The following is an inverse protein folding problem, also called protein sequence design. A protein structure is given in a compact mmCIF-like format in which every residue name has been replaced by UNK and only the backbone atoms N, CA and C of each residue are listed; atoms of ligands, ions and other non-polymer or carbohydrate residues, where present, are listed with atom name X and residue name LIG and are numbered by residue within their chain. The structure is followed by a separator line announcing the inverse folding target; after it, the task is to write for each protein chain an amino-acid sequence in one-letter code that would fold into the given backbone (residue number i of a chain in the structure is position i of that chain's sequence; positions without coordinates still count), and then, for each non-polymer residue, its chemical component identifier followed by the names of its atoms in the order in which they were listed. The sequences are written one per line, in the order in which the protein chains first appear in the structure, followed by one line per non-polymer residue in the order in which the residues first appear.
data_IF_018259225038
#
_entry.id   IF_018259225038
#
_cell.length_a   1.000
_cell.length_b   1.000
_cell.length_c   1.000
_cell.angle_alpha   90.00
_cell.angle_beta   90.00
_cell.angle_gamma   90.00
#
_symmetry.space_group_name_H-M   'P 1'
#
loop_
_entity.id
_entity.type
_entity.pdbx_description
1 polymer ?
#
# COMPACT_ATOMS: atom_id res chain seq x y z
N UNK A 1 33.22 5.79 12.03
CA UNK A 1 32.62 7.03 11.23
C UNK A 1 33.54 6.88 10.06
N UNK A 2 33.23 7.36 8.94
CA UNK A 2 33.81 7.35 7.78
C UNK A 2 34.45 8.27 7.31
N UNK A 3 36.07 8.70 7.02
CA UNK A 3 36.50 9.71 7.21
C UNK A 3 36.81 10.20 5.36
N UNK A 4 36.37 9.39 4.84
CA UNK A 4 36.33 8.90 3.43
C UNK A 4 35.99 8.23 2.39
N UNK A 5 35.12 8.81 1.31
CA UNK A 5 34.42 8.37 0.44
C UNK A 5 35.15 8.35 -0.77
N UNK A 6 35.23 7.12 -1.43
CA UNK A 6 35.35 6.82 -3.05
C UNK A 6 34.08 6.60 -3.14
N UNK A 7 34.01 7.20 -4.64
CA UNK A 7 32.93 7.28 -5.16
C UNK A 7 33.37 7.04 -7.19
N UNK A 8 32.63 5.96 -7.47
CA UNK A 8 33.46 5.43 -9.20
C UNK A 8 31.79 5.90 -9.74
N UNK A 9 31.80 6.64 -10.87
CA UNK A 9 31.08 6.95 -11.36
C UNK A 9 31.23 6.93 -12.94
N UNK A 10 30.57 5.56 -13.86
CA UNK A 10 30.29 5.52 -15.19
C UNK A 10 30.06 6.41 -16.04
N UNK A 11 30.51 7.19 -16.68
CA UNK A 11 30.46 8.28 -17.67
C UNK A 11 29.32 7.96 -18.40
N UNK A 12 29.23 6.55 -19.17
CA UNK A 12 28.55 6.77 -20.27
C UNK A 12 26.99 6.55 -19.57
N UNK A 13 26.30 5.96 -18.38
CA UNK A 13 25.29 5.97 -17.64
C UNK A 13 25.19 7.51 -17.16
N UNK A 14 26.11 8.17 -16.92
CA UNK A 14 26.27 9.44 -16.30
C UNK A 14 26.63 10.66 -16.87
N UNK A 15 25.78 10.89 -17.91
CA UNK A 15 26.71 11.73 -19.58
C UNK A 15 26.30 13.40 -18.56
N UNK A 16 25.11 13.70 -18.09
CA UNK A 16 25.13 14.95 -17.53
C UNK A 16 26.11 15.42 -16.34
N UNK A 17 26.64 14.42 -15.39
CA UNK A 17 27.31 14.57 -14.35
C UNK A 17 29.01 14.80 -14.88
N UNK A 18 29.34 13.76 -15.93
CA UNK A 18 30.30 13.66 -17.27
C UNK A 18 30.85 15.27 -17.84
N UNK A 19 29.29 15.58 -18.40
CA UNK A 19 29.66 17.07 -18.64
C UNK A 19 29.96 18.05 -17.59
N UNK A 20 29.43 18.03 -16.69
CA UNK A 20 29.52 19.14 -15.28
C UNK A 20 31.03 18.80 -14.72
N UNK A 21 31.35 18.04 -15.26
CA UNK A 21 33.02 17.58 -14.18
C UNK A 21 33.88 18.22 -15.73
N UNK A 22 33.70 18.71 -16.73
CA UNK A 22 34.42 18.57 -17.96
C UNK A 22 35.04 16.84 -18.18
N UNK A 23 34.73 16.08 -18.38
CA UNK A 23 34.76 14.59 -18.57
C UNK A 23 35.14 14.31 -19.94
N UNK A 24 36.43 14.60 -20.53
CA UNK A 24 37.43 14.06 -22.03
C UNK A 24 37.16 12.63 -21.72
N UNK A 25 36.34 11.85 -22.94
CA UNK A 25 36.52 10.11 -22.64
C UNK A 25 37.88 10.08 -23.03
N UNK A 26 38.80 10.56 -24.32
CA UNK A 26 39.77 10.28 -24.05
C UNK A 26 40.81 10.37 -23.11
N UNK A 27 40.36 10.79 -21.58
CA UNK A 27 40.97 10.98 -21.22
C UNK A 27 41.29 10.31 -19.64
N UNK A 28 39.84 8.92 -19.99
CA UNK A 28 39.63 8.27 -18.86
C UNK A 28 40.63 7.02 -18.09
N UNK A 29 41.17 6.84 -17.02
CA UNK A 29 39.92 7.31 -16.15
C UNK A 29 40.42 8.10 -15.58
N UNK A 30 39.79 9.20 -15.03
CA UNK A 30 39.41 10.33 -14.25
C UNK A 30 39.54 10.24 -13.16
N UNK A 31 39.95 10.55 -12.02
CA UNK A 31 40.21 10.73 -10.37
C UNK A 31 39.77 12.24 -9.88
N UNK A 32 38.51 12.44 -9.14
CA UNK A 32 38.69 13.66 -8.22
C UNK A 32 38.70 13.64 -7.28
N UNK A 33 39.56 14.20 -6.32
CA UNK A 33 39.63 14.74 -4.94
C UNK A 33 39.14 15.59 -4.60
N UNK A 34 37.67 15.52 -3.69
CA UNK A 34 36.60 16.41 -3.01
C UNK A 34 36.52 16.32 -2.11
N UNK A 35 36.29 17.64 -1.12
CA UNK A 35 36.54 17.94 0.28
C UNK A 35 35.05 19.11 0.40
N UNK A 36 34.17 19.15 0.99
CA UNK A 36 33.12 20.29 1.45
C UNK A 36 32.37 20.58 0.18
N UNK A 37 32.15 20.29 -1.18
CA UNK A 37 31.96 20.14 -2.11
C UNK A 37 32.99 20.94 -3.52
N UNK A 38 33.61 21.52 -3.05
CA UNK A 38 35.10 21.91 -3.84
C UNK A 38 36.08 20.80 -4.45
N UNK A 39 36.56 20.91 -5.18
CA UNK A 39 37.36 19.83 -6.19
C UNK A 39 38.61 20.30 -5.45
N UNK A 40 40.04 19.52 -5.21
CA UNK A 40 41.30 19.74 -4.61
C UNK A 40 42.01 19.54 -5.42
N UNK A 41 41.71 18.08 -5.72
CA UNK A 41 42.47 17.65 -6.91
C UNK A 41 41.99 17.03 -7.88
N UNK A 42 42.60 17.04 -9.29
CA UNK A 42 42.19 15.96 -10.36
C UNK A 42 43.02 14.97 -10.42
N UNK A 43 43.37 13.90 -11.09
CA UNK A 43 44.15 13.21 -11.46
C UNK A 43 43.63 12.54 -13.06
N UNK A 44 44.32 12.59 -14.03
CA UNK A 44 44.35 11.55 -15.14
C UNK A 44 44.86 10.41 -15.36
N UNK A 45 44.64 9.75 -16.04
CA UNK A 45 45.00 8.14 -16.34
C UNK A 45 45.09 7.55 -15.19
N UNK A 46 45.92 6.29 -15.03
CA UNK A 46 45.71 5.58 -14.02
C UNK A 46 46.87 6.36 -12.97
N UNK A 47 46.19 6.36 -11.67
CA UNK A 47 47.09 7.08 -10.11
C UNK A 47 48.24 5.65 -9.81
N UNK A 48 49.02 5.87 -9.51
CA UNK A 48 49.72 5.04 -8.79
C UNK A 48 50.05 4.95 -7.24
N UNK A 49 49.85 3.91 -6.52
CA UNK A 49 49.50 3.87 -5.19
C UNK A 49 50.13 4.63 -4.43
N UNK A 50 51.47 5.10 -4.33
CA UNK A 50 52.29 5.96 -3.89
C UNK A 50 51.53 7.76 -4.44
N UNK A 51 51.36 7.82 -4.93
CA UNK A 51 50.53 9.25 -5.66
C UNK A 51 49.10 9.31 -4.71
N UNK A 52 48.23 8.23 -4.73
CA UNK A 52 46.99 8.44 -3.81
C UNK A 52 47.51 8.42 -2.31
N UNK A 53 48.47 7.66 -1.65
CA UNK A 53 48.73 7.72 -0.35
C UNK A 53 49.16 9.06 -0.03
N UNK A 54 49.87 10.02 -1.28
CA UNK A 54 50.22 11.13 -0.87
C UNK A 54 49.20 11.96 -0.81
N UNK A 55 48.50 12.02 -1.25
CA UNK A 55 46.96 13.26 -1.84
C UNK A 55 46.27 13.16 -0.32
N UNK A 56 46.15 11.22 -0.24
CA UNK A 56 44.79 10.97 1.17
C UNK A 56 45.52 11.80 2.38
N UNK A 57 46.92 11.64 2.61
CA UNK A 57 47.91 12.48 3.22
C UNK A 57 47.67 13.97 3.32
N UNK A 58 47.74 14.48 2.38
CA UNK A 58 47.34 15.89 2.25
C UNK A 58 45.41 16.12 2.87
N UNK A 59 45.27 15.34 2.09
CA UNK A 59 43.44 15.47 2.88
C UNK A 59 43.27 15.43 4.62
N UNK A 60 44.24 14.54 5.25
CA UNK A 60 44.09 14.12 6.44
C UNK A 60 44.67 15.63 6.90
N UNK A 61 45.49 15.94 6.94
CA UNK A 61 46.51 16.79 7.28
C UNK A 61 45.55 18.48 7.29
N UNK A 62 44.71 18.77 6.02
CA UNK A 62 43.56 19.75 6.31
C UNK A 62 42.75 19.35 6.80
N UNK A 63 41.95 18.37 7.22
CA UNK A 63 40.95 18.09 8.01
C UNK A 63 41.31 18.13 9.37
N UNK A 64 42.61 17.59 9.77
CA UNK A 64 43.40 17.55 11.15
C UNK A 64 43.58 19.10 12.01
N UNK A 65 43.78 20.77 10.88
CA UNK A 65 43.69 21.70 10.83
C UNK A 65 42.53 22.17 10.91
N UNK A 66 41.47 21.90 10.66
CA UNK A 66 39.69 22.40 10.13
C UNK A 66 39.05 21.46 11.91
N UNK A 67 39.36 20.64 11.92
CA UNK A 67 38.99 20.01 13.27
C UNK A 67 38.80 19.99 14.43
N UNK A 68 40.74 20.70 14.38
CA UNK A 68 41.64 20.21 15.59
C UNK A 68 41.47 19.37 16.29
N UNK A 69 41.48 18.13 15.69
CA UNK A 69 41.81 16.37 16.21
C UNK A 69 42.93 16.22 15.28
N UNK A 70 43.84 15.08 16.41
CA UNK A 70 45.01 14.95 16.05
C UNK A 70 45.13 13.61 15.32
N UNK A 71 44.43 13.37 14.05
CA UNK A 71 44.30 12.30 12.97
C UNK A 71 45.40 11.38 12.57
N UNK A 72 46.72 11.96 12.94
CA UNK A 72 47.82 11.38 13.00
C UNK A 72 48.94 11.03 13.96
N UNK A 73 48.00 11.52 15.22
CA UNK A 73 48.65 10.85 16.67
C UNK A 73 49.92 9.63 16.35
N UNK A 74 49.53 8.54 15.93
CA UNK A 74 50.63 7.68 15.96
C UNK A 74 51.59 7.00 14.88
N UNK A 75 51.24 8.03 13.73
CA UNK A 75 52.69 8.47 12.95
C UNK A 75 53.30 9.17 13.23
N UNK A 76 52.89 10.26 13.67
CA UNK A 76 53.96 11.16 14.17
C UNK A 76 55.03 10.71 15.40
N UNK A 77 53.77 9.91 15.79
CA UNK A 77 54.37 8.62 17.30
C UNK A 77 55.86 7.61 16.50
N UNK A 78 55.33 7.03 15.60
CA UNK A 78 56.28 6.06 14.69
C UNK A 78 57.55 7.01 14.10
N UNK A 79 57.34 8.04 13.23
CA UNK A 79 58.41 9.23 13.45
C UNK A 79 58.87 9.50 14.26
N UNK A 80 58.90 9.50 15.35
CA UNK A 80 59.38 9.48 16.33
C UNK A 80 60.25 8.43 17.44
N UNK A 81 59.75 7.48 16.79
CA UNK A 81 60.31 5.94 17.71
C UNK A 81 60.85 5.14 15.90
N UNK A 82 61.44 5.69 15.13
CA UNK A 82 62.51 5.57 13.98
C UNK A 82 63.62 5.08 14.82
N UNK A 83 64.19 5.42 16.14
CA UNK A 83 65.34 5.49 16.64
C UNK A 83 65.81 4.58 17.83
N UNK A 84 64.30 3.66 17.91
CA UNK A 84 64.93 2.70 19.18
C UNK A 84 63.69 1.06 18.73
N UNK A 85 64.54 0.53 18.20
CA UNK A 85 63.87 -0.98 18.04
C UNK A 85 63.41 -1.46 19.38
N UNK A 86 62.27 -2.37 19.28
CA UNK A 86 62.16 -3.94 19.84
C UNK A 86 60.96 -4.36 19.76
N UNK A 87 60.64 -5.63 18.97
CA UNK A 87 59.12 -6.00 18.74
C UNK A 87 58.23 -6.00 19.56
N UNK A 88 56.82 -6.07 19.31
CA UNK A 88 55.78 -6.46 19.63
C UNK A 88 55.21 -7.18 18.56
N UNK A 89 54.87 -8.57 18.88
CA UNK A 89 54.34 -9.41 18.12
C UNK A 89 52.64 -9.48 18.28
N UNK A 90 51.59 -9.59 17.64
CA UNK A 90 49.95 -10.04 17.31
C UNK A 90 49.66 -8.17 17.75
N UNK A 91 49.27 -7.77 15.97
CA UNK A 91 47.98 -7.36 15.95
C UNK A 91 47.94 -7.58 14.25
N UNK A 92 47.13 -8.29 13.68
CA UNK A 92 46.69 -8.42 12.23
C UNK A 92 45.84 -7.10 11.34
N UNK A 93 46.23 -5.62 11.77
CA UNK A 93 46.27 -4.54 11.25
C UNK A 93 45.95 -4.53 9.96
N UNK A 94 45.15 -5.57 9.46
CA UNK A 94 44.22 -5.16 8.00
C UNK A 94 44.05 -3.44 8.26
N UNK A 95 44.99 -2.94 6.54
CA UNK A 95 44.84 -1.70 6.45
C UNK A 95 42.97 -1.71 6.54
N UNK A 96 42.10 -0.50 6.43
CA UNK A 96 41.07 0.07 6.69
C UNK A 96 40.74 -0.27 5.05
N UNK A 97 41.80 -0.27 4.30
CA UNK A 97 40.96 -0.70 2.58
C UNK A 97 40.39 -2.36 2.05
N UNK A 98 39.75 -2.99 2.60
CA UNK A 98 39.14 -4.27 1.86
C UNK A 98 38.02 -4.14 2.82
N UNK A 99 37.10 -3.35 3.56
CA UNK A 99 35.98 -3.49 3.58
C UNK A 99 34.68 -2.39 2.71
N UNK A 100 34.77 -1.93 2.14
CA UNK A 100 34.35 -0.78 1.31
C UNK A 100 33.79 -1.60 0.23
N UNK A 101 34.52 -2.76 -0.66
CA UNK A 101 34.54 -3.23 -1.94
C UNK A 101 32.98 -4.05 -2.23
N UNK A 102 32.00 -4.38 -1.61
CA UNK A 102 30.70 -4.63 -1.79
C UNK A 102 29.58 -3.94 -1.01
N UNK A 103 29.75 -2.42 -0.94
CA UNK A 103 28.74 -1.65 -0.60
C UNK A 103 27.98 -1.45 -1.66
N UNK A 104 27.40 -1.89 -2.36
CA UNK A 104 26.50 -1.81 -3.29
C UNK A 104 25.32 -0.45 -2.82
N UNK A 105 25.41 0.66 -3.35
CA UNK A 105 24.05 1.93 -2.49
C UNK A 105 23.12 1.39 -2.60
N UNK A 106 22.60 0.57 -3.25
CA UNK A 106 21.40 -0.36 -3.34
C UNK A 106 20.79 -1.35 -1.83
N UNK A 107 22.03 -1.89 -1.93
CA UNK A 107 22.42 -2.67 -0.45
C UNK A 107 22.55 -2.02 0.98
N UNK A 108 22.56 -0.93 0.65
CA UNK A 108 22.86 -0.08 2.07
C UNK A 108 22.00 0.22 2.84
N UNK A 109 20.85 0.74 2.69
CA UNK A 109 19.78 0.67 3.05
C UNK A 109 19.15 -0.50 4.17
N UNK A 110 18.84 -0.58 5.33
CA UNK A 110 18.51 -2.26 5.58
C UNK A 110 16.72 -2.17 4.96
N UNK A 111 16.52 -3.61 5.07
CA UNK A 111 15.33 -3.93 4.89
C UNK A 111 14.57 -2.95 5.40
N UNK A 112 14.14 -3.30 6.99
CA UNK A 112 13.56 -2.44 8.06
C UNK A 112 13.72 -0.81 7.62
N UNK A 113 14.43 -0.13 7.76
CA UNK A 113 14.43 0.93 7.30
C UNK A 113 14.08 1.58 5.76
N UNK A 114 13.84 0.76 4.91
CA UNK A 114 12.97 0.55 3.91
C UNK A 114 11.55 1.10 4.14
N UNK A 115 11.38 -0.36 4.88
CA UNK A 115 9.94 -0.71 5.31
C UNK A 115 9.24 0.72 5.88
N UNK A 116 9.89 1.35 7.09
CA UNK A 116 9.70 2.64 7.50
C UNK A 116 9.40 3.21 7.03
N UNK A 117 10.20 3.88 5.78
CA UNK A 117 10.02 4.90 4.72
C UNK A 117 8.68 4.76 3.97
N UNK A 118 8.95 3.05 3.70
CA UNK A 118 7.62 3.31 2.74
C UNK A 118 6.00 3.37 3.59
N UNK A 119 5.64 2.96 4.93
CA UNK A 119 5.03 2.79 5.92
C UNK A 119 4.90 3.81 6.24
N UNK A 120 5.71 5.30 6.17
CA UNK A 120 5.11 6.46 6.93
C UNK A 120 4.54 7.47 5.24
N UNK A 121 5.35 6.81 4.08
CA UNK A 121 4.44 7.49 3.25
C UNK A 121 3.40 7.05 2.72
N UNK A 122 2.86 5.85 2.70
CA UNK A 122 1.67 5.54 2.50
C UNK A 122 0.87 5.28 3.97
N UNK A 123 1.17 5.17 4.99
CA UNK A 123 0.20 5.44 6.12
C UNK A 123 0.70 6.25 7.10
N UNK A 124 2.14 6.56 7.74
CA UNK A 124 2.07 7.41 8.79
C UNK A 124 1.86 9.10 8.46
N UNK A 125 3.04 9.61 9.02
CA UNK A 125 2.45 11.39 9.29
C UNK A 125 2.97 11.60 7.92
N UNK A 126 4.01 11.33 7.09
CA UNK A 126 4.28 11.89 6.07
C UNK A 126 3.48 11.15 5.05
N UNK A 127 2.26 10.68 4.77
CA UNK A 127 1.88 9.97 4.07
C UNK A 127 1.29 11.10 2.98
N UNK A 128 1.63 10.33 1.93
CA UNK A 128 1.21 10.74 0.25
C UNK A 128 -0.26 10.97 0.17
N UNK A 129 -0.37 12.16 -0.49
CA UNK A 129 -2.37 12.36 -0.40
C UNK A 129 -2.29 12.41 -1.51
N UNK A 130 -3.05 11.64 -2.06
CA UNK A 130 -3.91 10.97 -3.75
C UNK A 130 -5.34 11.55 -3.85
N UNK A 131 -5.61 12.25 -4.74
CA UNK A 131 -4.60 12.39 -6.00
C UNK A 131 -3.28 13.99 -6.14
N UNK A 132 -3.33 14.21 -5.11
CA UNK A 132 -2.64 15.85 -5.16
C UNK A 132 -1.47 15.55 -5.11
N UNK A 133 -0.54 14.49 -4.85
CA UNK A 133 0.78 14.07 -4.39
C UNK A 133 1.12 13.05 -5.24
N UNK A 134 -0.02 12.81 -6.93
CA UNK A 134 0.49 11.36 -7.30
C UNK A 134 1.95 11.46 -7.83
N UNK A 135 2.35 12.52 -8.57
CA UNK A 135 3.79 12.09 -8.80
C UNK A 135 4.85 11.74 -7.92
N UNK A 136 5.03 12.00 -6.16
CA UNK A 136 5.63 11.09 -5.46
C UNK A 136 5.58 9.82 -5.46
N UNK A 137 4.08 9.24 -5.91
CA UNK A 137 4.20 7.39 -6.01
C UNK A 137 5.04 7.31 -6.62
N UNK A 138 6.06 7.73 -7.83
CA UNK A 138 6.64 6.84 -8.71
C UNK A 138 7.47 6.38 -8.35
N UNK A 139 7.95 7.74 -7.24
CA UNK A 139 9.96 7.56 -6.51
C UNK A 139 9.46 6.17 -5.35
N UNK A 140 7.65 6.20 -4.69
CA UNK A 140 7.94 5.46 -3.57
C UNK A 140 7.60 3.58 -4.36
N UNK A 141 7.09 3.74 -5.54
CA UNK A 141 7.20 2.68 -6.35
C UNK A 141 8.59 2.10 -6.98
N UNK A 142 9.60 2.68 -6.97
CA UNK A 142 11.03 2.29 -6.83
C UNK A 142 11.57 1.82 -5.90
N UNK A 143 11.35 2.76 -5.17
CA UNK A 143 10.95 1.76 -3.42
C UNK A 143 11.00 0.37 -2.68
N UNK A 144 9.86 0.50 -3.09
CA UNK A 144 8.91 -0.16 -2.72
C UNK A 144 9.56 -2.04 -3.24
N UNK A 145 9.66 -1.70 -4.96
CA UNK A 145 10.14 -2.70 -5.74
C UNK A 145 11.76 -3.28 -5.20
N UNK A 146 12.19 -2.33 -5.15
CA UNK A 146 13.58 -2.35 -4.73
C UNK A 146 13.56 -3.17 -2.69
N UNK A 147 12.95 -2.62 -2.41
CA UNK A 147 12.63 -3.27 -1.03
C UNK A 147 12.53 -4.44 -1.12
N UNK A 148 10.97 -5.22 -1.53
CA UNK A 148 10.46 -6.41 -1.64
C UNK A 148 11.72 -6.99 -2.62
N UNK A 149 12.40 -6.88 -3.47
CA UNK A 149 13.29 -7.56 -4.04
C UNK A 149 14.20 -7.85 -3.09
N UNK A 150 15.06 -7.32 -2.08
CA UNK A 150 16.07 -7.38 -1.34
C UNK A 150 15.56 -8.03 -0.23
N UNK A 151 13.86 -8.04 0.34
CA UNK A 151 13.55 -9.29 1.42
C UNK A 151 13.25 -10.61 0.74
N UNK A 152 13.15 -10.18 -0.44
CA UNK A 152 12.75 -11.73 -0.92
C UNK A 152 14.21 -12.27 -0.87
N UNK A 153 15.75 -11.84 -1.58
CA UNK A 153 16.85 -12.13 -1.58
C UNK A 153 17.06 -12.65 -0.17
N UNK A 154 16.68 -11.92 0.36
CA UNK A 154 17.23 -12.37 2.51
C UNK A 154 16.12 -13.23 2.77
N UNK A 155 15.05 -13.46 2.77
CA UNK A 155 14.14 -14.54 2.92
C UNK A 155 14.26 -16.03 1.89
N UNK A 156 14.81 -15.88 0.49
CA UNK A 156 15.41 -17.05 0.16
C UNK A 156 17.21 -17.37 0.93
N UNK A 157 17.89 -16.45 1.46
CA UNK A 157 18.70 -16.93 2.10
C UNK A 157 18.02 -17.81 3.78
N UNK A 158 17.83 -16.94 4.15
CA UNK A 158 17.15 -17.67 5.44
C UNK A 158 16.20 -18.91 5.28
N UNK A 159 15.84 -19.45 3.91
CA UNK A 159 14.98 -20.54 3.87
C UNK A 159 16.27 -21.61 3.46
N UNK A 160 17.47 -21.48 2.89
CA UNK A 160 18.80 -22.26 2.48
C UNK A 160 19.23 -22.30 4.12
N UNK A 161 19.50 -21.01 4.63
CA UNK A 161 20.30 -21.66 5.62
C UNK A 161 19.88 -22.66 6.76
N UNK A 162 18.36 -22.68 6.97
CA UNK A 162 17.65 -23.26 7.54
C UNK A 162 17.79 -24.65 6.90
N UNK A 163 18.05 -25.14 5.79
CA UNK A 163 17.67 -26.09 4.96
C UNK A 163 16.20 -26.77 4.66
N UNK A 164 15.81 -25.62 4.55
CA UNK A 164 14.07 -25.95 4.46
C UNK A 164 14.32 -26.69 2.62
N UNK A 165 15.18 -26.70 2.11
CA UNK A 165 15.45 -26.85 0.82
C UNK A 165 16.17 -28.42 0.47
N UNK A 166 16.36 -28.92 1.72
CA UNK A 166 16.77 -30.23 2.64
C UNK A 166 15.85 -31.35 2.54
N UNK A 167 15.31 -30.77 3.78
CA UNK A 167 14.68 -31.31 4.81
C UNK A 167 12.99 -30.62 5.19
N UNK A 168 12.49 -31.85 5.28
CA UNK A 168 10.67 -31.38 5.67
C UNK A 168 10.69 -31.29 7.17
N UNK A 169 10.07 -29.81 7.30
CA UNK A 169 10.04 -29.45 9.13
C UNK A 169 8.58 -29.69 9.48
N UNK A 170 7.91 -29.93 10.29
CA UNK A 170 7.13 -29.86 11.22
C UNK A 170 6.35 -28.62 11.15
N UNK A 171 5.16 -28.43 11.30
CA UNK A 171 4.70 -27.08 11.30
C UNK A 171 5.08 -26.22 12.64
N UNK A 172 5.36 -27.23 13.66
CA UNK A 172 5.88 -26.54 14.97
C UNK A 172 7.08 -25.47 14.98
N UNK A 173 7.75 -26.85 14.40
CA UNK A 173 9.05 -26.15 14.02
C UNK A 173 9.41 -24.63 12.91
N UNK A 174 8.68 -25.05 11.58
CA UNK A 174 8.39 -23.96 10.74
C UNK A 174 8.00 -22.88 11.96
N UNK A 175 6.74 -23.02 12.52
CA UNK A 175 6.35 -21.53 13.32
C UNK A 175 7.15 -20.88 14.37
N UNK A 176 7.97 -21.31 15.38
CA UNK A 176 9.39 -21.25 15.92
C UNK A 176 10.07 -20.65 15.06
N UNK A 177 10.92 -21.57 14.22
CA UNK A 177 12.26 -20.51 13.34
C UNK A 177 12.10 -19.65 12.11
N UNK A 178 10.94 -20.21 11.06
CA UNK A 178 10.51 -19.75 10.11
C UNK A 178 9.47 -18.48 10.29
N UNK A 179 8.40 -19.12 10.29
CA UNK A 179 7.55 -17.68 10.23
C UNK A 179 7.49 -16.58 11.22
N UNK A 180 8.04 -16.35 12.92
CA UNK A 180 8.67 -16.08 13.94
C UNK A 180 10.05 -14.81 13.47
N UNK A 181 10.56 -15.31 11.84
CA UNK A 181 12.22 -14.60 11.94
C UNK A 181 11.60 -13.43 11.02
N UNK A 182 11.97 -12.48 11.84
CA UNK A 182 12.07 -11.19 11.27
C UNK A 182 12.05 -10.77 9.79
N UNK A 183 12.68 -11.50 8.99
CA UNK A 183 13.05 -11.59 7.53
C UNK A 183 11.78 -12.07 7.20
N UNK A 184 11.05 -13.14 7.39
CA UNK A 184 9.83 -13.56 6.84
C UNK A 184 8.84 -12.52 6.75
N UNK A 185 8.51 -11.83 8.68
CA UNK A 185 7.97 -10.81 8.64
C UNK A 185 7.79 -9.79 7.82
N UNK A 186 9.24 -8.93 7.46
CA UNK A 186 9.61 -7.87 6.86
C UNK A 186 9.06 -8.00 5.42
N UNK A 187 9.20 -9.49 4.80
CA UNK A 187 9.08 -9.98 3.63
C UNK A 187 7.02 -9.74 3.42
N UNK A 188 6.57 -9.88 4.39
CA UNK A 188 4.99 -10.09 4.69
C UNK A 188 4.39 -8.45 4.95
N UNK A 189 5.27 -7.61 5.86
CA UNK A 189 4.65 -6.25 5.83
C UNK A 189 5.43 -5.30 4.28
N UNK A 190 6.25 -6.11 3.14
CA UNK A 190 6.06 -5.44 2.41
C UNK A 190 5.27 -5.65 1.06
N UNK A 191 5.04 -7.13 1.23
CA UNK A 191 3.98 -7.38 0.48
C UNK A 191 2.05 -6.69 0.77
N UNK A 192 2.19 -6.54 1.95
CA UNK A 192 0.95 -5.63 2.26
C UNK A 192 1.13 -4.70 2.21
N UNK A 193 2.17 -3.41 1.98
CA UNK A 193 2.59 -2.49 1.66
C UNK A 193 2.14 -1.77 0.57
N UNK A 194 2.57 -2.98 -0.44
CA UNK A 194 2.24 -3.30 -2.08
C UNK A 194 1.07 -3.36 -2.59
N UNK A 195 0.28 -4.31 -1.46
CA UNK A 195 -1.19 -4.23 -2.32
C UNK A 195 -1.86 -2.84 -1.23
N UNK A 196 -1.66 -2.69 -0.95
CA UNK A 196 -1.88 -1.05 -0.22
C UNK A 196 -1.50 -0.16 -0.80
N UNK A 197 -0.41 -0.08 -1.76
CA UNK A 197 0.08 1.01 -2.24
C UNK A 197 -0.96 0.75 -4.19
N UNK A 198 -1.35 -0.71 -4.51
CA UNK A 198 -1.98 -1.10 -5.31
C UNK A 198 -3.54 -0.42 -5.16
N UNK A 199 -4.30 -1.04 -3.87
CA UNK A 199 -5.63 -0.41 -3.62
C UNK A 199 -5.82 1.65 -3.33
N UNK A 200 -4.61 2.07 -3.05
CA UNK A 200 -4.87 3.43 -3.17
C UNK A 200 -4.26 4.16 -4.45
N UNK A 201 -4.10 3.69 -5.24
CA UNK A 201 -3.77 4.08 -6.85
C UNK A 201 -4.84 3.61 -7.43
N UNK A 202 -5.63 2.45 -7.13
CA UNK A 202 -6.95 2.01 -7.83
C UNK A 202 -8.20 2.90 -7.34
N UNK A 203 -8.61 3.23 -6.07
CA UNK A 203 -9.30 4.38 -5.41
C UNK A 203 -8.84 5.38 -5.63
N UNK A 204 -7.79 6.07 -6.11
CA UNK A 204 -7.81 7.77 -6.13
C UNK A 204 -7.22 7.91 -7.45
N UNK A 205 -6.50 7.18 -8.23
CA UNK A 205 -6.09 7.50 -9.72
C UNK A 205 -7.08 7.10 -10.96
N UNK A 206 -7.58 5.35 -10.27
CA UNK A 206 -7.81 4.60 -11.16
C UNK A 206 -7.03 3.92 -12.42
N UNK A 207 -5.86 3.89 -12.07
CA UNK A 207 -4.82 3.57 -13.38
C UNK A 207 -4.47 2.42 -12.94
N UNK A 208 -5.25 1.33 -12.15
CA UNK A 208 -4.86 0.40 -11.83
C UNK A 208 -6.28 -0.83 -12.07
N UNK A 209 -6.43 -1.99 -12.76
CA UNK A 209 -7.31 -2.85 -12.64
C UNK A 209 -7.81 -3.47 -10.98
N UNK A 210 -8.86 -3.68 -10.54
CA UNK A 210 -9.24 -4.10 -9.08
C UNK A 210 -8.80 -5.53 -9.07
N UNK A 211 -8.51 -6.30 -10.06
CA UNK A 211 -8.09 -7.53 -10.41
C UNK A 211 -6.57 -7.72 -9.49
N UNK A 212 -6.08 -6.57 -10.00
CA UNK A 212 -4.44 -6.38 -9.75
C UNK A 212 -4.48 -6.24 -8.06
N UNK A 213 -5.06 -5.59 -7.60
CA UNK A 213 -5.44 -5.69 -6.45
C UNK A 213 -5.93 -6.72 -5.45
N UNK A 214 -7.02 -7.45 -5.82
CA UNK A 214 -7.64 -8.68 -5.44
C UNK A 214 -6.30 -9.63 -5.89
N UNK A 215 -5.44 -9.65 -6.40
CA UNK A 215 -4.66 -10.87 -6.84
C UNK A 215 -3.61 -10.56 -5.77
N UNK A 216 -3.13 -9.11 -5.56
CA UNK A 216 -2.30 -9.01 -4.08
C UNK A 216 -2.77 -9.23 -2.91
N UNK A 217 -3.70 -8.96 -2.51
CA UNK A 217 -4.20 -9.19 -1.51
C UNK A 217 -4.50 -10.65 -1.41
N UNK A 218 -4.96 -11.58 -1.71
CA UNK A 218 -4.82 -13.27 -2.11
C UNK A 218 -3.58 -13.91 -1.95
N UNK A 219 -2.54 -13.18 -2.57
CA UNK A 219 -1.06 -13.14 -2.36
C UNK A 219 -0.75 -13.46 -1.12
N UNK A 220 -1.27 -12.31 -0.13
CA UNK A 220 -1.03 -11.79 1.28
C UNK A 220 -1.22 -12.83 2.08
N UNK A 221 -2.51 -12.83 1.74
CA UNK A 221 -3.42 -13.70 2.80
C UNK A 221 -3.02 -15.37 2.90
N UNK A 222 -2.83 -15.61 1.52
CA UNK A 222 -2.01 -17.45 1.19
C UNK A 222 -0.88 -17.39 1.97
N UNK A 223 0.23 -16.41 1.33
CA UNK A 223 1.18 -17.19 1.40
C UNK A 223 1.97 -15.98 2.85
N UNK A 224 1.63 -15.49 3.56
CA UNK A 224 1.87 -14.77 5.22
C UNK A 224 0.69 -15.12 5.77
N UNK A 225 0.05 -15.65 5.58
CA UNK A 225 -1.24 -16.53 6.76
C UNK A 225 -0.51 -16.42 8.32
N UNK A 226 0.70 -17.38 8.30
CA UNK A 226 1.20 -17.20 9.77
C UNK A 226 1.80 -15.93 10.63
N UNK A 227 1.79 -15.07 9.76
CA UNK A 227 2.08 -13.70 10.36
C UNK A 227 1.10 -12.52 10.05
N UNK A 228 -0.52 -12.84 9.39
CA UNK A 228 -1.81 -11.94 9.18
C UNK A 228 -1.92 -11.49 10.62
N UNK A 229 -1.03 -12.01 12.12
CA UNK A 229 -1.40 -11.88 13.81
C UNK A 229 -0.69 -10.15 13.23
N UNK A 230 0.27 -10.03 13.14
CA UNK A 230 1.27 -9.02 12.70
C UNK A 230 0.95 -7.38 13.00
N UNK A 231 1.32 -6.85 13.57
CA UNK A 231 -0.03 -5.22 14.07
C UNK A 231 0.52 -4.24 12.54
N UNK A 232 1.27 -4.28 11.94
CA UNK A 232 1.85 -3.60 11.17
C UNK A 232 0.85 -4.30 9.42
N UNK A 233 0.77 -5.75 9.57
CA UNK A 233 0.24 -6.30 8.40
C UNK A 233 -1.35 -6.03 8.64
N UNK A 234 -2.22 -6.19 9.60
CA UNK A 234 -3.12 -6.02 10.04
C UNK A 234 -3.90 -4.85 9.78
N UNK A 235 -3.06 -3.21 10.13
CA UNK A 235 -3.38 -2.30 9.86
C UNK A 235 -3.36 -1.95 8.25
N UNK A 236 -2.34 -2.42 7.21
CA UNK A 236 -2.19 -2.46 5.66
C UNK A 236 -3.09 -3.75 5.05
N UNK A 237 -3.84 -4.70 5.71
CA UNK A 237 -4.69 -4.80 5.37
C UNK A 237 -6.17 -4.45 5.12
N UNK A 238 -6.34 -4.01 6.63
CA UNK A 238 -7.78 -2.82 6.74
C UNK A 238 -7.97 -1.88 6.30
N UNK A 239 -6.61 -0.77 5.75
CA UNK A 239 -6.27 -0.26 4.80
C UNK A 239 -6.92 -0.33 3.41
N UNK A 240 -5.74 -1.69 3.01
CA UNK A 240 -6.31 -2.31 1.50
C UNK A 240 -7.65 -2.46 1.41
N UNK A 241 -8.47 -2.94 2.14
CA UNK A 241 -10.12 -3.35 2.07
C UNK A 241 -10.80 -2.34 2.01
N UNK A 242 -10.23 -1.42 3.24
CA UNK A 242 -11.01 -0.14 2.32
C UNK A 242 -10.93 1.07 1.53
N UNK A 243 -9.08 0.87 0.85
CA UNK A 243 -9.34 1.41 -0.43
C UNK A 243 -9.68 0.35 -1.66
N UNK A 244 -10.09 -0.57 -1.39
CA UNK A 244 -10.55 -1.45 -2.72
C UNK A 244 -12.50 -0.87 -2.50
N UNK A 245 -12.68 -0.73 -1.53
CA UNK A 245 -13.97 -0.28 -1.36
C UNK A 245 -14.57 1.19 -1.32
N UNK A 246 -13.50 2.05 -1.19
CA UNK A 246 -13.58 3.38 -1.89
C UNK A 246 -13.31 3.70 -3.09
N UNK A 247 -12.33 2.39 -3.72
CA UNK A 247 -13.14 2.15 -5.15
C UNK A 247 -14.11 2.20 -5.96
N UNK A 248 -14.65 0.78 -5.94
CA UNK A 248 -15.56 0.34 -5.59
C UNK A 248 -17.21 1.09 -5.37
N UNK A 249 -16.67 2.37 -4.19
CA UNK A 249 -17.73 3.09 -4.22
C UNK A 249 -18.05 4.52 -4.55
N UNK A 250 -16.53 4.94 -5.11
CA UNK A 250 -16.51 5.85 -6.36
C UNK A 250 -16.84 5.33 -7.98
N UNK A 251 -16.86 4.32 -8.04
CA UNK A 251 -17.52 3.69 -9.63
C UNK A 251 -18.63 3.68 -9.41
N UNK A 252 -19.66 3.21 -8.53
CA UNK A 252 -20.68 2.73 -8.25
C UNK A 252 -21.75 4.72 -8.31
N UNK A 253 -20.81 5.48 -7.21
CA UNK A 253 -21.57 6.83 -7.19
C UNK A 253 -21.70 7.65 -8.99
N UNK A 254 -20.60 7.23 -9.50
CA UNK A 254 -20.25 7.56 -11.37
C UNK A 254 -21.45 7.06 -11.70
N UNK A 255 -21.62 5.44 -12.05
CA UNK A 255 -22.62 4.58 -12.34
C UNK A 255 -24.12 5.65 -12.09
N UNK A 256 -24.67 5.23 -10.81
CA UNK A 256 -25.35 6.09 -10.29
C UNK A 256 -25.81 6.84 -10.75
N UNK A 257 -25.22 7.97 -11.12
CA UNK A 257 -25.25 9.54 -11.34
C UNK A 257 -25.43 9.17 -13.41
N UNK A 258 -25.20 8.35 -13.98
CA UNK A 258 -25.11 8.14 -15.32
C UNK A 258 -26.34 7.59 -15.68
N UNK A 259 -27.36 6.65 -14.54
CA UNK A 259 -28.24 6.07 -14.34
C UNK A 259 -29.82 6.82 -14.25
N UNK A 260 -29.10 7.92 -13.13
CA UNK A 260 -29.98 8.85 -12.80
C UNK A 260 -30.35 9.82 -13.97
N UNK A 261 -29.09 10.37 -14.39
CA UNK A 261 -29.61 10.96 -15.83
C UNK A 261 -30.10 10.39 -17.02
N UNK A 262 -30.13 9.31 -16.84
CA UNK A 262 -30.69 8.16 -18.26
C UNK A 262 -32.28 7.80 -17.96
N UNK A 263 -32.48 7.53 -16.76
CA UNK A 263 -33.65 7.61 -16.25
C UNK A 263 -34.81 9.26 -16.18
N UNK A 264 -34.01 10.21 -15.66
CA UNK A 264 -34.53 11.53 -16.21
C UNK A 264 -34.80 11.33 -17.45
N UNK A 265 -33.99 11.64 -18.25
CA UNK A 265 -34.28 11.88 -19.79
C UNK A 265 -35.23 10.81 -20.24
N UNK A 266 -35.34 9.37 -19.55
CA UNK A 266 -36.51 8.76 -20.36
C UNK A 266 -38.11 9.02 -19.60
N UNK A 267 -37.81 9.71 -18.33
CA UNK A 267 -38.74 9.72 -17.70
C UNK A 267 -39.59 11.06 -17.99
N UNK A 268 -38.59 12.44 -18.99
CA UNK A 268 -39.13 13.44 -19.31
C UNK A 268 -39.65 13.16 -20.67
N UNK A 269 -39.50 12.28 -21.43
CA UNK A 269 -39.54 12.23 -22.98
C UNK A 269 -41.19 11.42 -22.50
N UNK A 270 -41.33 10.42 -21.61
CA UNK A 270 -42.52 9.96 -21.02
C UNK A 270 -44.06 11.01 -21.00
N UNK A 271 -43.67 11.95 -20.27
CA UNK A 271 -44.24 12.88 -19.88
C UNK A 271 -44.33 13.87 -20.58
N UNK A 272 -43.52 13.99 -21.87
CA UNK A 272 -43.57 14.70 -23.26
C UNK A 272 -44.52 14.07 -23.94
N UNK A 273 -44.91 12.78 -24.24
CA UNK A 273 -45.22 12.02 -25.68
C UNK A 273 -46.99 11.79 -25.41
N UNK A 274 -47.96 12.14 -24.20
CA UNK A 274 -48.78 12.34 -24.14
C UNK A 274 -49.56 13.03 -22.61
N UNK A 275 -50.40 13.90 -22.23
CA UNK A 275 -50.91 14.00 -21.34
C UNK A 275 -51.85 13.44 -20.52
N UNK A 276 -52.32 11.77 -21.31
CA UNK A 276 -53.54 11.01 -21.42
C UNK A 276 -52.88 9.63 -20.87
N UNK A 277 -51.88 9.47 -20.47
CA UNK A 277 -51.63 8.21 -19.51
C UNK A 277 -52.30 7.26 -19.68
N UNK A 278 -52.72 6.00 -19.94
CA UNK A 278 -53.40 5.25 -19.48
C UNK A 278 -52.91 4.31 -17.96
N UNK A 279 -53.59 3.69 -17.73
CA UNK A 279 -53.41 3.28 -16.43
C UNK A 279 -52.22 1.92 -16.46
N UNK A 280 -51.81 1.04 -17.51
CA UNK A 280 -50.22 0.50 -17.37
C UNK A 280 -49.33 1.31 -17.34
N UNK A 281 -49.47 2.56 -18.29
CA UNK A 281 -48.57 3.83 -18.19
C UNK A 281 -48.10 4.45 -17.08
N UNK A 282 -49.46 4.64 -16.64
CA UNK A 282 -49.22 5.76 -15.10
C UNK A 282 -48.21 4.66 -14.26
N UNK A 283 -48.48 3.08 -13.95
CA UNK A 283 -47.65 1.93 -13.26
C UNK A 283 -46.42 2.18 -13.56
N UNK A 284 -45.73 1.88 -14.85
CA UNK A 284 -44.49 1.98 -15.38
C UNK A 284 -44.18 3.54 -14.96
N UNK A 285 -44.27 4.46 -15.34
CA UNK A 285 -43.82 5.80 -14.70
C UNK A 285 -43.60 5.88 -13.06
N UNK A 286 -44.70 4.81 -12.26
CA UNK A 286 -44.51 4.99 -10.46
C UNK A 286 -43.23 3.90 -10.86
N UNK A 287 -43.53 3.09 -11.50
CA UNK A 287 -42.05 1.92 -11.61
C UNK A 287 -40.61 2.57 -11.77
N UNK A 288 -40.67 3.57 -12.43
CA UNK A 288 -39.45 4.14 -12.76
C UNK A 288 -38.78 5.61 -11.94
N UNK A 289 -39.96 5.87 -11.13
CA UNK A 289 -39.72 7.01 -10.36
C UNK A 289 -38.98 6.17 -8.91
N UNK A 290 -39.59 5.54 -8.49
CA UNK A 290 -39.34 4.50 -7.66
C UNK A 290 -37.83 4.04 -7.78
N UNK A 291 -37.71 3.78 -9.17
CA UNK A 291 -36.14 3.20 -9.75
C UNK A 291 -35.10 4.51 -9.18
N UNK A 292 -36.07 5.83 -10.01
CA UNK A 292 -34.83 6.73 -9.55
C UNK A 292 -34.60 7.23 -7.80
N UNK A 293 -35.34 7.34 -7.36
CA UNK A 293 -35.60 7.08 -6.14
C UNK A 293 -34.52 6.18 -5.05
N UNK A 294 -34.22 5.01 -5.89
CA UNK A 294 -33.63 4.10 -5.32
C UNK A 294 -32.01 4.11 -5.48
N UNK A 295 -32.00 4.49 -7.02
CA UNK A 295 -30.35 5.15 -7.48
C UNK A 295 -30.30 6.46 -6.47
N UNK A 296 -30.69 7.21 -6.44
CA UNK A 296 -30.50 8.86 -5.55
C UNK A 296 -29.96 8.22 -4.12
N UNK A 297 -31.30 7.04 -3.41
CA UNK A 297 -30.24 6.33 -2.24
C UNK A 297 -29.11 5.98 -2.28
N UNK A 298 -28.73 5.25 -3.37
CA UNK A 298 -27.60 4.50 -3.69
C UNK A 298 -26.32 5.68 -3.76
N UNK A 299 -26.86 6.59 -4.30
CA UNK A 299 -25.73 8.02 -4.67
C UNK A 299 -25.33 8.24 -3.39
N UNK A 300 -26.21 8.53 -2.25
CA UNK A 300 -25.88 9.23 -1.56
C UNK A 300 -25.35 8.02 -0.11
N UNK A 301 -25.81 6.79 -0.39
CA UNK A 301 -24.80 6.13 0.47
C UNK A 301 -23.43 5.73 0.34
N UNK A 302 -23.35 6.16 -1.17
CA UNK A 302 -21.94 5.85 -1.73
C UNK A 302 -21.06 7.23 -1.15
N UNK A 303 -21.67 8.26 -1.21
CA UNK A 303 -21.28 9.76 -0.79
C UNK A 303 -20.92 9.47 0.79
N UNK A 304 -21.84 8.91 1.93
CA UNK A 304 -21.49 9.19 3.17
C UNK A 304 -20.21 7.62 3.60
N UNK A 305 -20.79 7.12 3.14
CA UNK A 305 -19.66 5.75 2.86
C UNK A 305 -18.35 6.12 2.31
N UNK A 306 -18.12 7.02 1.20
CA UNK A 306 -16.37 8.02 1.35
C UNK A 306 -16.44 8.44 2.34
N UNK A 307 -17.30 9.22 2.41
CA UNK A 307 -16.87 9.93 3.92
C UNK A 307 -16.11 9.36 5.12
N UNK A 308 -16.83 8.32 5.62
CA UNK A 308 -16.89 7.72 6.28
C UNK A 308 -15.22 6.72 6.66
N UNK A 309 -14.94 6.53 5.13
CA UNK A 309 -13.69 5.78 5.03
C UNK A 309 -12.46 7.33 5.47
N UNK A 310 -12.77 8.42 4.73
CA UNK A 310 -11.91 9.54 4.88
C UNK A 310 -11.76 9.86 6.22
N UNK A 311 -12.48 9.97 7.24
CA UNK A 311 -12.58 10.50 7.87
C UNK A 311 -12.17 9.23 9.33
N UNK A 312 -12.74 8.17 9.56
CA UNK A 312 -12.36 7.18 10.67
C UNK A 312 -11.45 6.00 10.23
N UNK A 313 -10.79 5.64 8.86
CA UNK A 313 -10.24 5.01 8.38
C UNK A 313 -8.90 4.90 7.81
N UNK A 314 -9.03 6.16 6.91
CA UNK A 314 -7.81 6.26 5.93
C UNK A 314 -7.62 7.61 6.40
N UNK A 315 -7.42 7.99 7.44
CA UNK A 315 -6.89 9.41 8.29
C UNK A 315 -5.50 9.46 9.14
N UNK A 316 -4.85 10.06 8.92
CA UNK A 316 -3.15 9.94 8.99
C UNK A 316 -2.90 10.01 10.37
N UNK A 317 -3.44 10.28 11.49
CA UNK A 317 -3.49 10.55 12.88
C UNK A 317 -3.90 9.49 13.66
N UNK A 318 -4.78 8.53 12.97
CA UNK A 318 -5.89 7.43 13.58
C UNK A 318 -4.49 6.37 13.77
N UNK A 319 -2.92 6.43 13.30
CA UNK A 319 -2.44 5.70 12.66
C UNK A 319 -0.94 5.17 12.99
N UNK A 320 -0.27 6.63 14.14
CA UNK A 320 0.33 6.52 14.92
C UNK A 320 0.39 5.69 16.32
N UNK A 321 1.74 5.71 16.52
CA UNK A 321 1.73 4.56 17.87
C UNK A 321 1.17 5.39 18.80
N UNK A 322 1.23 6.74 19.49
CA UNK A 322 0.63 7.23 20.11
C UNK A 322 -0.79 7.89 20.28
N UNK A 323 -1.66 7.56 19.31
CA UNK A 323 -3.12 7.66 19.45
C UNK A 323 -3.40 7.80 20.34
N UNK A 324 -4.03 8.37 21.30
CA UNK A 324 -4.38 8.51 22.72
C UNK A 324 -5.58 7.68 22.84
N UNK A 325 -5.79 6.46 24.23
CA UNK A 325 -6.67 5.11 24.08
C UNK A 325 -8.52 5.99 24.06
N UNK A 326 -8.72 7.18 23.69
CA UNK A 326 -10.34 7.43 24.03
C UNK A 326 -10.87 7.54 22.98
N UNK A 327 -10.15 7.45 21.66
CA UNK A 327 -10.66 7.65 20.12
C UNK A 327 -11.54 7.02 19.72
N UNK A 328 -12.26 5.73 20.02
CA UNK A 328 -12.98 4.44 19.00
C UNK A 328 -14.65 5.44 18.48
N UNK A 329 -14.14 5.19 17.74
CA UNK A 329 -15.72 6.03 16.35
C UNK A 329 -16.92 5.28 17.22
N UNK A 330 -17.32 5.15 18.60
CA UNK A 330 -18.64 4.76 18.86
C UNK A 330 -19.63 4.44 18.23
N UNK A 331 -19.97 5.99 17.90
CA UNK A 331 -21.60 6.57 17.08
C UNK A 331 -21.20 6.30 15.51
N UNK A 332 -20.52 6.20 15.13
CA UNK A 332 -20.14 5.54 13.72
C UNK A 332 -19.99 4.16 13.88
N UNK A 333 -19.87 3.21 14.52
CA UNK A 333 -19.85 1.71 14.74
C UNK A 333 -21.81 1.40 14.99
N UNK A 334 -21.91 2.39 15.93
CA UNK A 334 -23.60 1.99 16.13
C UNK A 334 -24.10 1.99 14.92
N UNK A 335 -24.09 3.24 14.27
CA UNK A 335 -24.74 3.62 12.42
C UNK A 335 -24.39 2.59 11.51
N UNK A 336 -23.25 1.86 11.60
CA UNK A 336 -23.00 1.00 10.71
C UNK A 336 -23.56 -0.66 11.05
N UNK A 337 -23.93 -0.64 12.31
CA UNK A 337 -24.59 -2.21 12.88
C UNK A 337 -26.39 -1.72 12.33
N UNK A 338 -26.63 -0.40 12.70
CA UNK A 338 -28.07 0.21 12.31
C UNK A 338 -28.12 -0.37 10.59
N UNK A 339 -27.51 0.09 10.09
CA UNK A 339 -27.14 0.37 8.60
C UNK A 339 -27.28 -1.26 8.23
N UNK A 340 -26.47 -1.78 8.36
CA UNK A 340 -26.66 -3.56 8.40
C UNK A 340 -27.73 -4.49 8.63
N UNK A 341 -27.88 -4.14 9.85
CA UNK A 341 -29.67 -5.03 9.81
C UNK A 341 -30.59 -4.38 9.28
N UNK A 342 -30.48 -2.85 8.57
CA UNK A 342 -31.84 -2.73 7.96
C UNK A 342 -31.19 -3.03 6.05
N UNK A 343 -30.02 -3.29 5.75
CA UNK A 343 -29.66 -3.61 4.56
C UNK A 343 -30.16 -5.14 4.69
N UNK A 344 -29.90 -5.93 5.82
CA UNK A 344 -30.38 -7.59 5.93
C UNK A 344 -31.25 -7.62 5.39
N UNK A 345 -32.38 -6.49 5.90
CA UNK A 345 -34.34 -6.76 5.94
C UNK A 345 -34.59 -6.56 4.96
N UNK A 346 -34.39 -5.46 4.02
CA UNK A 346 -34.94 -4.99 2.70
C UNK A 346 -34.20 -6.20 2.16
N UNK A 347 -32.78 -6.66 1.73
CA UNK A 347 -32.44 -7.93 1.34
C UNK A 347 -33.53 -8.70 0.91
N UNK A 348 -33.48 -9.98 2.81
CA UNK A 348 -34.21 -10.62 2.89
C UNK A 348 -36.59 -10.42 2.46
N UNK A 349 -36.51 -8.89 1.97
CA UNK A 349 -37.66 -8.64 1.80
C UNK A 349 -37.70 -8.99 0.13
N UNK A 350 -36.47 -8.29 -0.61
CA UNK A 350 -36.42 -8.09 -2.07
C UNK A 350 -36.26 -9.44 -2.81
N UNK A 351 -35.85 -10.75 -2.22
CA UNK A 351 -35.32 -11.81 -2.09
C UNK A 351 -36.45 -12.58 -2.00
N UNK A 352 -37.54 -12.92 -1.28
CA UNK A 352 -38.85 -13.38 -0.65
C UNK A 352 -40.09 -12.64 -2.13
N UNK A 353 -39.78 -11.10 -2.54
CA UNK A 353 -39.99 -10.99 -3.50
C UNK A 353 -39.85 -11.55 -5.35
N UNK A 354 -38.53 -12.14 -5.05
CA UNK A 354 -38.23 -12.66 -6.42
C UNK A 354 -38.14 -14.25 -6.50
N UNK A 355 -38.60 -14.58 -5.62
CA UNK A 355 -38.62 -16.31 -5.53
C UNK A 355 -40.35 -16.24 -6.16
N UNK A 356 -40.23 -17.53 -7.52
CA UNK A 356 -41.17 -17.60 -8.17
C UNK A 356 -42.21 -18.32 -7.00
N UNK A 357 -42.98 -17.71 -7.45
CA UNK A 357 -44.71 -17.79 -7.51
C UNK A 357 -44.67 -19.59 -7.74
N UNK A 358 -44.95 -20.12 -6.85
CA UNK A 358 -45.09 -21.79 -7.15
C UNK A 358 -46.27 -21.71 -8.12
N UNK A 359 -46.06 -22.34 -8.83
CA UNK A 359 -47.23 -22.51 -9.92
C UNK A 359 -48.58 -23.30 -9.80
N UNK A 360 -49.52 -22.49 -9.30
CA UNK A 360 -50.38 -23.43 -8.85
C UNK A 360 -51.89 -22.55 -9.37
N UNK A 361 -52.17 -21.93 -10.53
CA UNK A 361 -53.00 -21.97 -10.80
C UNK A 361 -53.34 -22.66 -12.99
N UNK A 362 -53.75 -23.90 -12.55
CA UNK A 362 -54.29 -24.29 -13.86
C UNK A 362 -54.57 -23.17 -15.03
N UNK A 363 -53.82 -23.11 -15.51
CA UNK A 363 -54.29 -21.69 -16.87
C UNK A 363 -55.52 -22.57 -17.74
N UNK A 364 -56.51 -22.34 -18.07
CA UNK A 364 -57.84 -22.30 -19.03
C UNK A 364 -57.44 -21.64 -19.83
N UNK A 365 -57.30 -22.50 -21.20
CA UNK A 365 -57.14 -21.63 -22.53
C UNK A 365 -57.92 -20.40 -23.03
N UNK A 366 -58.84 -19.44 -22.12
CA UNK A 366 -59.20 -18.20 -22.77
C UNK A 366 -58.29 -17.14 -22.15
N UNK A 367 -57.04 -17.22 -21.57
CA UNK A 367 -56.18 -16.11 -20.97
C UNK A 367 -55.61 -15.27 -22.48
N UNK A 368 -55.01 -16.14 -23.73
CA UNK A 368 -54.43 -15.97 -24.58
C UNK A 368 -54.28 -14.96 -25.33
N UNK A 369 -55.62 -13.87 -24.87
CA UNK A 369 -55.81 -13.07 -25.77
C UNK A 369 -55.11 -11.43 -24.91
N UNK A 370 -54.70 -11.53 -23.85
CA UNK A 370 -54.29 -9.95 -23.53
C UNK A 370 -52.54 -10.03 -23.46
N UNK A 371 -52.10 -10.45 -24.70
CA UNK A 371 -50.69 -10.43 -25.09
C UNK A 371 -49.94 -9.33 -25.45
N UNK A 372 -50.57 -8.17 -25.34
CA UNK A 372 -50.02 -6.97 -25.48
C UNK A 372 -49.28 -5.51 -24.54
N UNK A 373 -49.18 -6.52 -23.38
CA UNK A 373 -48.86 -5.27 -22.36
C UNK A 373 -47.01 -5.25 -22.75
N UNK A 374 -46.66 -4.19 -22.83
CA UNK A 374 -45.43 -4.22 -22.70
C UNK A 374 -44.29 -4.92 -21.84
N UNK A 375 -43.30 -5.46 -21.93
CA UNK A 375 -42.84 -6.32 -20.86
C UNK A 375 -42.60 -5.27 -19.59
N UNK A 376 -43.15 -5.35 -18.04
CA UNK A 376 -42.90 -4.72 -17.17
C UNK A 376 -41.44 -4.58 -16.79
N UNK A 377 -41.09 -3.42 -16.63
CA UNK A 377 -39.36 -3.41 -16.21
C UNK A 377 -38.83 -3.87 -15.02
N UNK A 378 -38.48 -5.27 -14.91
CA UNK A 378 -38.17 -5.95 -13.41
C UNK A 378 -36.63 -5.40 -13.49
N UNK A 379 -37.02 -4.29 -12.31
CA UNK A 379 -36.13 -3.36 -11.70
C UNK A 379 -35.92 -4.37 -9.86
N UNK A 380 -36.01 -5.65 -10.01
CA UNK A 380 -35.97 -6.40 -8.70
C UNK A 380 -34.38 -7.04 -8.62
N UNK A 381 -34.07 -7.52 -9.65
CA UNK A 381 -33.02 -8.20 -9.87
C UNK A 381 -31.96 -7.38 -9.40
N UNK A 382 -31.58 -6.03 -10.20
CA UNK A 382 -30.96 -4.49 -9.90
C UNK A 382 -30.94 -3.97 -8.60
N UNK A 383 -32.07 -3.61 -7.99
CA UNK A 383 -32.56 -3.71 -6.47
C UNK A 383 -31.51 -4.51 -5.52
N UNK A 384 -31.60 -5.81 -5.90
CA UNK A 384 -31.12 -6.89 -5.02
C UNK A 384 -29.89 -6.89 -5.08
N UNK A 385 -29.21 -6.75 -6.09
CA UNK A 385 -27.78 -6.69 -6.34
C UNK A 385 -27.34 -5.06 -5.89
N UNK A 386 -27.67 -4.36 -6.03
CA UNK A 386 -27.14 -2.90 -5.24
C UNK A 386 -27.34 -3.36 -3.65
N UNK A 387 -28.47 -3.72 -2.91
CA UNK A 387 -28.30 -3.84 -1.94
C UNK A 387 -27.41 -5.14 -1.14
N UNK A 388 -26.86 -5.88 -1.91
CA UNK A 388 -25.82 -7.09 -1.80
C UNK A 388 -25.02 -6.29 -1.63
N UNK A 389 -24.10 -5.19 -2.50
CA UNK A 389 -23.40 -4.57 -2.26
C UNK A 389 -23.16 -3.34 -1.23
N UNK A 390 -23.91 -2.78 -1.11
CA UNK A 390 -24.02 -2.28 0.12
C UNK A 390 -23.79 -2.80 1.45
N UNK A 391 -24.60 -4.24 1.47
CA UNK A 391 -24.05 -4.72 2.48
C UNK A 391 -23.05 -5.47 2.97
N UNK A 392 -22.25 -5.99 1.52
CA UNK A 392 -20.76 -6.31 1.56
C UNK A 392 -19.69 -4.91 2.06
N UNK A 393 -20.11 -3.91 1.38
CA UNK A 393 -19.08 -2.63 1.47
C UNK A 393 -19.52 -2.57 3.40
N UNK A 394 -20.45 -2.24 3.93
CA UNK A 394 -20.95 -1.87 5.09
C UNK A 394 -20.79 -2.96 6.12
N UNK A 395 -20.12 -4.64 5.70
CA UNK A 395 -19.30 -5.23 6.71
C UNK A 395 -17.94 -5.24 6.19
N UNK A 396 -17.40 -4.43 5.08
CA UNK A 396 -15.80 -4.31 5.11
C UNK A 396 -15.71 -3.08 6.13
N UNK A 397 -16.30 -2.06 6.22
CA UNK A 397 -16.20 -0.87 6.77
C UNK A 397 -16.27 -1.22 8.11
N UNK A 398 -16.85 -1.99 9.05
CA UNK A 398 -17.01 -2.58 10.48
C UNK A 398 -15.76 -3.40 10.43
N UNK A 399 -15.17 -4.32 9.71
CA UNK A 399 -13.97 -5.17 9.63
C UNK A 399 -13.06 -4.22 9.61
N UNK A 400 -13.13 -3.33 8.97
CA UNK A 400 -11.41 -2.64 9.33
C UNK A 400 -11.62 -1.50 10.26
N UNK A 401 -12.33 -1.08 10.74
CA UNK A 401 -12.63 -0.50 12.15
C UNK A 401 -12.33 -0.71 13.02
N UNK A 402 -12.83 -2.24 13.42
CA UNK A 402 -12.52 -3.22 14.24
C UNK A 402 -11.11 -3.99 14.34
N UNK A 403 -10.97 -3.95 12.91
CA UNK A 403 -8.72 -4.31 12.97
C UNK A 403 -8.24 -3.00 13.35
N UNK A 404 -8.15 -2.09 12.55
CA UNK A 404 -7.80 -0.76 13.37
C UNK A 404 -7.31 -0.54 14.78
N UNK A 405 -8.51 -0.45 15.19
CA UNK A 405 -9.28 -0.79 16.32
C UNK A 405 -8.37 -1.60 17.65
N UNK A 406 -7.79 -2.89 16.99
CA UNK A 406 -7.57 -3.80 17.46
C UNK A 406 -7.27 -4.56 19.22
N UNK A 407 -6.45 -3.18 19.22
CA UNK A 407 -6.23 -2.93 21.09
C UNK A 407 -7.58 -2.03 22.23
N UNK A 408 -8.21 -1.58 21.31
CA UNK A 408 -9.45 -0.85 22.00
C UNK A 408 -10.44 -1.87 22.98
N UNK A 409 -10.81 -1.62 23.78
CA UNK A 409 -11.90 -2.63 24.73
C UNK A 409 -12.96 -2.45 23.99
N UNK A 410 -13.73 -1.28 23.20
CA UNK A 410 -14.84 -1.41 22.92
C UNK A 410 -14.92 -2.21 21.23
N UNK A 411 -13.29 -2.18 21.17
CA UNK A 411 -13.60 -3.43 19.50
C UNK A 411 -13.50 -4.47 19.60
N UNK A 412 -13.51 -5.03 20.62
CA UNK A 412 -13.78 -6.48 21.35
C UNK A 412 -15.31 -6.81 21.77
N UNK A 413 -15.98 -5.53 22.23
CA UNK A 413 -17.48 -5.56 21.92
C UNK A 413 -18.06 -5.47 20.80
N UNK A 414 -17.17 -4.62 19.92
CA UNK A 414 -18.27 -4.67 18.51
C UNK A 414 -18.04 -5.67 17.71
N UNK A 415 -16.92 -6.42 18.15
CA UNK A 415 -16.49 -7.33 17.32
C UNK A 415 -17.77 -9.30 17.62
N UNK A 416 -17.50 -9.03 18.95
CA UNK A 416 -18.88 -9.64 19.12
C UNK A 416 -19.97 -9.34 18.96
N UNK A 417 -20.63 -7.79 19.10
CA UNK A 417 -21.74 -7.80 17.89
C UNK A 417 -21.46 -7.94 16.74
N UNK A 418 -21.06 -7.69 15.90
CA UNK A 418 -20.86 -8.16 14.78
C UNK A 418 -20.88 -9.47 14.33
N UNK A 419 -20.45 -10.28 14.61
CA UNK A 419 -20.07 -11.98 14.92
C UNK A 419 -21.66 -12.45 15.36
N UNK A 420 -22.48 -11.78 16.22
CA UNK A 420 -23.38 -11.97 16.34
C UNK A 420 -24.79 -11.42 15.46
N UNK A 421 -24.82 -10.29 14.47
CA UNK A 421 -25.61 -9.70 13.53
C UNK A 421 -25.26 -11.03 12.15
N UNK A 422 -24.12 -11.25 11.80
CA UNK A 422 -23.85 -12.20 10.68
C UNK A 422 -24.08 -13.77 11.25
N UNK A 423 -23.99 -14.58 11.95
CA UNK A 423 -24.40 -15.73 12.80
C UNK A 423 -25.78 -15.43 13.35
#
# INVERSE_FOLDING_TARGET
MSFLKLCFINADENRNLASAFSVERAKLPVTYFIMQSTIIDKVTGAVSPKRIEAILYKFLEHYQKELHVDLLQKRNAESLQGERGEAADGSDFRSPLPSATPADLVKGASTNFLIEKIFNALVGSERIRLPEQAEQLDGLKKTLQQAKQKAHDELQRLFKELGLDMRRWSEAELTAHYYKNPVFIAMGVLTALEGLFLARSYAALGDIDLKNVQWARNDLMKNFEPVLGEKKIKLCVALLDANVVKGQLRTAALLAGQDANRLASTLAAMEADQPDHSAPEQQQIAELQDMAAFIESQRAHCVQALQLIDEHIDTPHLLMEEAETDSFPQATMQGLFEQLQSLMRQRRQLQAAAAPKSATTTATASDLVAADAAPLIDTTAKRLHLIQQREDHTKTLITCIIQIYSQHPQSHVARSRFASLLY
#
